data_IF_866214392284
#
_entry.id   IF_866214392284
#
_cell.length_a   1.000
_cell.length_b   1.000
_cell.length_c   1.000
_cell.angle_alpha   90.00
_cell.angle_beta   90.00
_cell.angle_gamma   90.00
#
_symmetry.space_group_name_H-M   'P 1'
#
loop_
_entity.id
_entity.type
_entity.pdbx_description
1 polymer ?
#
# COMPACT_ATOMS: atom_id res chain seq x y z
N UNK A 1 14.33 10.23 3.63
CA UNK A 1 12.66 10.40 4.21
C UNK A 1 12.39 9.18 3.52
N UNK A 2 12.05 8.44 4.44
CA UNK A 2 11.19 7.17 4.26
C UNK A 2 9.98 6.89 3.45
N UNK A 3 9.60 6.68 2.65
CA UNK A 3 8.35 6.00 2.21
C UNK A 3 7.77 4.97 2.48
N UNK A 4 6.82 4.37 3.05
CA UNK A 4 6.03 3.67 3.66
C UNK A 4 4.79 3.48 2.41
N UNK A 5 4.92 2.14 1.43
CA UNK A 5 4.20 1.89 0.40
C UNK A 5 3.24 0.88 0.62
N UNK A 6 1.96 1.07 1.57
CA UNK A 6 0.88 0.28 1.25
C UNK A 6 0.45 -0.51 -0.01
N UNK A 7 0.65 -1.77 -0.34
CA UNK A 7 0.23 -2.49 -1.14
C UNK A 7 -0.81 -3.57 -1.24
N UNK A 8 -2.21 -4.00 -1.58
CA UNK A 8 -3.08 -5.15 -1.47
C UNK A 8 -3.89 -4.84 -2.63
N UNK A 9 -4.58 -5.89 -2.76
CA UNK A 9 -5.96 -5.67 -3.46
C UNK A 9 -6.77 -4.61 -3.00
N UNK A 10 -7.47 -4.10 -3.98
CA UNK A 10 -8.76 -3.45 -3.92
C UNK A 10 -9.77 -3.88 -2.78
N UNK A 11 -10.07 -3.03 -1.77
CA UNK A 11 -11.19 -3.85 -0.77
C UNK A 11 -10.11 -4.42 0.38
N UNK A 12 -8.83 -4.62 0.61
CA UNK A 12 -8.15 -5.54 1.68
C UNK A 12 -8.17 -4.49 2.56
N UNK A 13 -8.52 -3.51 3.04
CA UNK A 13 -8.49 -2.46 4.06
C UNK A 13 -7.16 -1.52 4.21
N UNK A 14 -5.98 -1.60 2.63
CA UNK A 14 -5.36 -0.40 2.99
C UNK A 14 -6.28 1.23 3.64
N UNK A 15 -6.73 1.63 3.14
CA UNK A 15 -7.50 2.81 3.43
C UNK A 15 -7.84 3.24 4.95
N UNK A 16 -8.43 1.54 5.85
CA UNK A 16 -8.57 1.77 7.11
C UNK A 16 -7.42 1.02 7.87
N UNK A 17 -6.62 0.55 7.61
CA UNK A 17 -5.22 0.87 7.85
C UNK A 17 -4.09 1.84 8.45
N UNK A 18 -4.38 2.71 6.74
CA UNK A 18 -4.14 3.77 6.58
C UNK A 18 -4.64 5.11 7.89
N UNK A 19 -5.77 4.98 7.74
CA UNK A 19 -6.52 6.02 9.31
C UNK A 19 -6.19 5.69 10.37
N UNK A 20 -5.71 4.59 11.04
CA UNK A 20 -5.36 4.23 12.13
C UNK A 20 -4.21 4.42 12.00
N UNK A 21 -3.19 4.50 11.56
CA UNK A 21 -1.88 4.87 11.53
C UNK A 21 -1.63 6.21 11.93
N UNK A 22 -2.51 7.29 10.75
CA UNK A 22 -2.94 8.61 10.88
C UNK A 22 -2.84 9.11 12.52
N UNK A 23 -4.37 8.37 12.83
CA UNK A 23 -4.31 8.35 14.29
C UNK A 23 -3.28 8.35 15.09
N UNK A 24 -2.59 7.32 14.93
CA UNK A 24 -1.35 7.56 15.98
C UNK A 24 -0.09 7.72 15.90
N UNK A 25 0.52 8.20 14.37
CA UNK A 25 1.27 8.70 13.79
C UNK A 25 1.36 9.60 12.56
N UNK A 26 0.17 11.05 13.22
CA UNK A 26 -0.24 12.14 12.37
C UNK A 26 1.08 12.96 12.10
N UNK A 27 1.84 13.08 12.54
CA UNK A 27 3.25 13.63 11.53
C UNK A 27 3.95 12.72 10.31
N UNK A 28 3.13 11.88 10.02
CA UNK A 28 3.48 11.38 9.12
C UNK A 28 2.38 11.94 7.54
N UNK A 29 3.19 11.78 6.41
CA UNK A 29 2.08 12.92 4.96
C UNK A 29 1.61 11.34 4.76
N UNK A 30 0.11 11.67 4.75
CA UNK A 30 -0.23 10.72 4.27
C UNK A 30 -1.06 10.94 2.81
N UNK A 31 -0.72 9.74 1.63
CA UNK A 31 -1.10 10.40 0.20
C UNK A 31 -1.93 9.15 -0.20
N UNK A 32 -3.10 9.47 -0.59
CA UNK A 32 -4.02 8.12 -1.03
C UNK A 32 -5.38 8.41 0.20
N UNK A 33 -6.19 6.95 -0.12
CA UNK A 33 -7.88 6.87 0.66
C UNK A 33 -9.17 7.52 -0.05
N UNK A 34 -9.60 8.33 0.19
CA UNK A 34 -10.76 9.18 0.17
C UNK A 34 -10.65 10.26 -0.68
N UNK A 35 -9.49 11.13 -0.47
CA UNK A 35 -9.42 11.68 -1.39
C UNK A 35 -8.00 12.02 -2.55
N UNK A 36 -7.27 10.48 -2.29
CA UNK A 36 -6.08 10.77 -2.84
C UNK A 36 -6.63 10.28 -4.51
N UNK A 37 -7.84 9.17 -5.01
CA UNK A 37 -7.38 9.25 -6.00
C UNK A 37 -7.97 10.38 -6.82
N UNK A 38 -9.13 11.30 -6.42
CA UNK A 38 -9.58 12.77 -6.71
C UNK A 38 -8.24 13.73 -6.58
N UNK A 39 -7.34 13.72 -5.69
CA UNK A 39 -6.13 14.60 -5.01
C UNK A 39 -5.07 14.50 -6.02
N UNK A 40 -4.61 13.05 -6.62
CA UNK A 40 -3.43 12.44 -7.24
C UNK A 40 -4.13 11.99 -8.77
N UNK A 41 -4.04 12.44 -9.37
CA UNK A 41 -4.35 12.04 -10.88
C UNK A 41 -3.12 11.43 -11.93
N UNK A 42 -1.98 11.59 -11.73
CA UNK A 42 -1.01 11.27 -12.48
C UNK A 42 0.24 10.90 -11.59
N UNK A 43 0.92 10.08 -12.46
CA UNK A 43 2.31 9.98 -11.50
C UNK A 43 3.54 11.20 -11.59
N UNK A 44 3.07 12.15 -11.97
CA UNK A 44 3.66 13.75 -12.04
C UNK A 44 3.02 14.21 -10.58
N UNK A 45 2.12 14.26 -10.36
CA UNK A 45 1.62 14.76 -9.45
C UNK A 45 2.00 13.95 -7.59
N UNK A 46 1.92 12.73 -7.91
CA UNK A 46 2.68 11.84 -6.83
C UNK A 46 3.91 12.32 -6.50
N UNK A 47 4.89 12.04 -7.57
CA UNK A 47 6.16 12.61 -7.14
C UNK A 47 6.24 13.97 -6.78
N UNK A 48 5.17 15.13 -7.37
CA UNK A 48 5.38 16.13 -6.96
C UNK A 48 5.19 16.00 -5.55
N UNK A 49 4.13 15.77 -4.76
CA UNK A 49 3.56 15.85 -3.47
C UNK A 49 4.67 15.09 -2.67
N UNK A 50 5.35 14.24 -3.13
CA UNK A 50 6.30 13.33 -2.43
C UNK A 50 7.85 14.19 -2.16
N UNK A 51 8.05 15.21 -2.95
CA UNK A 51 8.91 16.37 -3.54
C UNK A 51 8.92 17.39 -2.30
N UNK A 52 7.65 17.88 -2.00
CA UNK A 52 7.48 18.86 -0.92
C UNK A 52 7.11 18.23 0.24
N UNK A 53 6.79 17.31 0.74
CA UNK A 53 7.14 16.54 1.74
C UNK A 53 8.28 17.00 2.54
N UNK A 54 8.13 16.96 3.84
CA UNK A 54 9.14 17.51 4.86
C UNK A 54 9.01 16.59 5.68
N UNK A 55 7.83 15.49 5.88
CA UNK A 55 8.21 14.51 6.42
C UNK A 55 8.45 12.96 6.08
N UNK A 56 8.11 11.85 6.71
CA UNK A 56 8.16 10.69 6.03
C UNK A 56 6.83 10.29 5.98
N UNK A 57 6.17 9.69 4.42
CA UNK A 57 5.14 9.62 3.83
C UNK A 57 4.89 8.16 4.44
N UNK A 58 3.34 7.60 4.18
CA UNK A 58 2.75 6.74 3.69
C UNK A 58 1.70 6.59 2.49
N UNK A 59 1.91 6.21 1.60
CA UNK A 59 1.08 5.68 0.45
C UNK A 59 0.10 4.89 0.87
N UNK A 60 -0.90 5.31 0.25
CA UNK A 60 -1.98 4.04 0.30
C UNK A 60 -3.19 3.93 -0.31
N UNK A 61 -4.36 3.14 -0.69
CA UNK A 61 -5.55 3.01 -1.72
C UNK A 61 -4.35 1.91 -2.97
N UNK A 62 -5.29 2.19 -4.27
CA UNK A 62 -4.85 1.67 -5.30
C UNK A 62 -4.45 1.60 -6.52
N UNK A 63 -3.30 3.17 -5.99
CA UNK A 63 -2.87 4.43 -6.72
C UNK A 63 -1.23 3.47 -7.19
N UNK A 64 -1.62 3.86 -8.63
CA UNK A 64 0.02 3.40 -9.22
C UNK A 64 0.80 1.86 -8.92
N UNK A 65 0.25 0.83 -8.27
CA UNK A 65 0.63 -0.16 -7.99
C UNK A 65 1.95 -1.10 -9.14
N UNK A 66 2.60 -0.34 -9.93
CA UNK A 66 3.54 -0.92 -10.94
C UNK A 66 4.72 -0.60 -10.99
N UNK A 67 5.49 -1.46 -11.28
CA UNK A 67 6.72 -2.02 -11.52
C UNK A 67 7.53 -0.03 -11.49
N UNK A 68 7.19 0.33 -12.42
CA UNK A 68 7.95 1.65 -12.77
C UNK A 68 7.48 2.46 -11.65
N UNK A 69 6.76 2.81 -11.13
CA UNK A 69 6.43 3.20 -9.48
C UNK A 69 7.45 2.77 -8.34
N UNK A 70 7.41 1.27 -8.49
CA UNK A 70 8.35 1.19 -7.45
C UNK A 70 9.69 1.40 -7.93
N UNK A 71 10.44 1.56 -9.19
CA UNK A 71 11.63 2.14 -9.43
C UNK A 71 11.46 3.34 -9.10
N UNK A 72 10.63 4.83 -9.27
CA UNK A 72 10.84 6.01 -9.00
C UNK A 72 11.04 6.14 -7.67
N UNK A 73 10.01 5.61 -6.57
CA UNK A 73 10.03 5.51 -5.73
C UNK A 73 11.43 5.13 -4.75
N UNK A 74 12.11 4.40 -5.35
CA UNK A 74 13.09 3.47 -4.74
C UNK A 74 14.26 4.60 -4.96
N UNK A 75 14.44 5.87 -6.18
CA UNK A 75 15.36 6.74 -6.25
C UNK A 75 15.14 7.98 -5.46
N UNK A 76 13.76 8.37 -5.05
CA UNK A 76 13.78 9.24 -4.53
C UNK A 76 13.22 9.55 -2.86
N UNK A 77 13.12 8.20 -2.24
CA UNK A 77 12.87 7.65 -1.15
C UNK A 77 13.74 6.47 -0.51
N UNK A 78 14.03 6.44 1.00
CA UNK A 78 14.31 5.08 1.22
C UNK A 78 12.96 4.43 1.77
N UNK A 79 12.41 3.47 0.56
CA UNK A 79 11.43 2.60 0.31
C UNK A 79 11.04 1.49 1.24
N UNK A 80 9.62 1.49 1.31
CA UNK A 80 9.35 0.10 2.52
C UNK A 80 8.29 -0.26 1.27
N UNK A 81 8.12 -1.26 0.98
CA UNK A 81 6.95 -2.10 0.54
C UNK A 81 6.25 -2.62 1.72
N UNK A 82 4.80 -2.45 2.04
CA UNK A 82 4.18 -3.29 2.83
C UNK A 82 3.16 -3.70 2.50
N UNK A 83 3.57 -5.20 2.09
CA UNK A 83 2.28 -6.04 1.12
C UNK A 83 1.05 -6.31 1.71
N UNK A 84 0.04 -6.03 2.12
CA UNK A 84 -0.91 -6.45 3.10
C UNK A 84 -1.72 -7.87 2.08
N UNK A 85 -1.45 -9.23 1.99
CA UNK A 85 -1.26 -10.28 1.66
C UNK A 85 -2.97 -10.82 2.47
N UNK A 86 -3.96 -11.09 1.03
CA UNK A 86 -4.81 -12.12 1.54
C UNK A 86 -5.13 -12.98 0.44
N UNK A 87 -5.68 -13.98 0.95
CA UNK A 87 -6.01 -14.79 -0.19
C UNK A 87 -7.42 -14.80 -1.03
N UNK A 88 -7.50 -14.63 -1.95
CA UNK A 88 -8.72 -14.83 -2.89
C UNK A 88 -10.20 -14.95 -2.32
N UNK A 89 -10.04 -16.24 -1.58
CA UNK A 89 -11.32 -15.93 -0.79
C UNK A 89 -11.54 -15.08 0.56
N UNK A 90 -10.67 -14.65 1.06
CA UNK A 90 -10.62 -13.59 2.18
C UNK A 90 -11.08 -12.42 1.23
N UNK A 91 -10.36 -12.05 0.42
CA UNK A 91 -10.95 -10.58 -0.40
C UNK A 91 -12.44 -10.81 -0.57
N UNK A 92 -12.97 -11.80 -1.29
CA UNK A 92 -14.92 -12.37 -2.06
C UNK A 92 -15.37 -12.02 -0.27
N UNK A 93 -15.39 -12.70 0.37
CA UNK A 93 -15.81 -12.35 1.73
C UNK A 93 -15.84 -11.16 2.28
N UNK A 94 -14.63 -10.57 2.43
CA UNK A 94 -14.40 -9.30 2.83
C UNK A 94 -15.42 -8.26 1.85
N UNK A 95 -15.79 -8.45 0.62
CA UNK A 95 -16.36 -8.12 -0.61
C UNK A 95 -17.73 -7.70 -0.27
N UNK A 96 -18.78 -9.31 0.05
CA UNK A 96 -19.57 -9.59 -0.17
C UNK A 96 -20.12 -9.16 1.30
N UNK A 97 -19.26 -8.86 2.37
CA UNK A 97 -19.85 -8.55 3.85
C UNK A 97 -19.83 -7.10 3.94
N UNK A 98 -19.92 -6.08 2.86
CA UNK A 98 -19.81 -5.00 3.36
C UNK A 98 -20.32 -4.45 1.22
N UNK A 99 -21.29 -5.40 1.14
CA UNK A 99 -22.09 -5.04 0.21
C UNK A 99 -21.73 -4.81 -0.96
N UNK A 100 -20.53 -4.81 -1.19
CA UNK A 100 -19.92 -4.04 -2.57
C UNK A 100 -19.63 -5.25 -3.52
N UNK A 101 -19.98 -4.92 -4.77
CA UNK A 101 -19.58 -6.01 -6.00
C UNK A 101 -18.54 -6.23 -6.78
N UNK A 102 -17.28 -5.27 -6.35
CA UNK A 102 -15.96 -4.79 -7.02
C UNK A 102 -15.31 -5.91 -7.14
N UNK A 103 -15.61 -6.94 -6.24
CA UNK A 103 -14.38 -7.88 -6.66
C UNK A 103 -14.41 -8.83 -7.92
N UNK A 104 -13.29 -8.81 -8.26
CA UNK A 104 -12.74 -9.61 -10.33
C UNK A 104 -11.76 -10.37 -9.66
N UNK A 105 -12.16 -11.64 -9.82
CA UNK A 105 -10.99 -12.45 -9.90
C UNK A 105 -9.68 -12.67 -10.82
N UNK A 106 -9.48 -12.06 -11.87
CA UNK A 106 -8.77 -11.79 -12.99
C UNK A 106 -7.92 -10.70 -12.61
N UNK A 107 -8.46 -9.78 -11.86
CA UNK A 107 -7.58 -8.25 -11.35
C UNK A 107 -7.37 -8.77 -10.17
N UNK A 108 -8.08 -9.85 -9.43
CA UNK A 108 -6.85 -10.51 -8.03
C UNK A 108 -5.85 -11.02 -8.88
N UNK A 109 -5.78 -11.81 -9.69
CA UNK A 109 -4.49 -13.06 -10.28
C UNK A 109 -3.56 -11.77 -10.38
N UNK A 110 -3.71 -10.83 -11.45
CA UNK A 110 -2.88 -9.91 -12.11
C UNK A 110 -2.17 -9.38 -10.41
N UNK A 111 -2.80 -8.84 -9.84
CA UNK A 111 -2.28 -8.27 -8.68
C UNK A 111 -1.38 -8.74 -7.66
N UNK A 112 -1.79 -10.38 -7.74
CA UNK A 112 -1.21 -11.33 -7.06
C UNK A 112 0.31 -11.70 -7.97
N UNK A 113 -0.03 -12.01 -8.93
CA UNK A 113 1.32 -11.68 -9.79
C UNK A 113 2.48 -10.78 -9.91
N UNK A 114 2.03 -9.37 -9.81
CA UNK A 114 2.53 -8.48 -9.38
C UNK A 114 3.36 -8.63 -7.83
N UNK A 115 2.49 -8.98 -6.71
CA UNK A 115 3.30 -9.02 -5.82
C UNK A 115 4.34 -10.14 -5.44
N UNK A 116 4.56 -11.36 -6.32
CA UNK A 116 5.18 -12.15 -6.88
C UNK A 116 6.28 -11.97 -7.25
N UNK A 117 5.69 -10.83 -7.89
CA UNK A 117 7.65 -10.25 -8.96
C UNK A 117 8.54 -9.74 -7.64
N UNK A 118 8.11 -9.12 -6.67
CA UNK A 118 8.32 -7.96 -5.99
C UNK A 118 10.20 -8.83 -5.04
N UNK A 119 9.76 -9.58 -5.11
CA UNK A 119 11.33 -10.22 -4.35
C UNK A 119 12.17 -10.25 -5.42
N UNK A 120 12.02 -10.31 -6.99
CA UNK A 120 12.85 -10.33 -7.95
C UNK A 120 13.30 -8.58 -8.40
N UNK A 121 12.41 -7.56 -7.72
CA UNK A 121 12.93 -6.34 -8.35
C UNK A 121 13.71 -6.30 -6.82
N UNK A 122 13.69 -6.18 -6.11
CA UNK A 122 14.82 -6.19 -5.00
C UNK A 122 16.44 -6.36 -5.73
N UNK A 123 16.57 -6.99 -6.60
CA UNK A 123 17.87 -7.25 -7.13
C UNK A 123 18.35 -6.56 -8.18
N UNK A 124 17.12 -5.09 -8.61
CA UNK A 124 17.47 -4.39 -9.20
C UNK A 124 17.35 -2.61 -8.46
N UNK A 125 15.83 -2.71 -7.88
CA UNK A 125 15.74 -1.58 -6.67
C UNK A 125 16.13 -1.89 -5.56
N UNK A 126 16.97 -0.72 -4.56
CA UNK A 126 16.99 -0.88 -3.25
C UNK A 126 15.44 -0.09 -2.67
N UNK A 127 14.97 -1.25 -1.92
CA UNK A 127 13.97 -1.21 -1.32
C UNK A 127 13.54 -2.04 -0.08
N UNK A 128 12.87 -2.04 1.38
CA UNK A 128 12.61 -3.10 1.77
C UNK A 128 11.39 -3.71 1.66
N UNK A 129 11.07 -4.97 1.99
CA UNK A 129 9.88 -5.69 1.45
C UNK A 129 9.24 -6.04 2.82
N UNK A 130 8.08 -6.26 3.23
CA UNK A 130 7.15 -6.98 4.16
C UNK A 130 5.84 -7.34 3.90
N UNK A 131 5.94 -8.78 4.33
CA UNK A 131 4.86 -9.13 3.31
C UNK A 131 3.68 -9.45 4.95
N UNK A 132 2.61 -8.93 5.49
CA UNK A 132 1.86 -8.97 6.09
C UNK A 132 0.74 -9.91 5.85
N UNK A 133 0.46 -10.72 6.52
CA UNK A 133 -0.70 -11.45 6.57
C UNK A 133 -1.88 -11.17 6.83
N UNK A 134 -2.97 -10.65 5.90
CA UNK A 134 -3.84 -9.96 6.17
C UNK A 134 -4.84 -10.42 6.04
N UNK A 135 -5.49 -12.25 6.02
CA UNK A 135 -6.56 -12.56 6.28
C UNK A 135 -6.91 -13.62 7.87
N UNK A 136 -6.16 -12.60 8.70
CA UNK A 136 -6.04 -12.67 9.97
C UNK A 136 -7.42 -11.12 10.34
N UNK A 137 -7.71 -10.92 11.64
CA UNK A 137 -8.27 -9.92 12.05
C UNK A 137 -7.69 -8.34 12.03
N UNK A 138 -8.46 -7.23 11.58
CA UNK A 138 -7.85 -6.10 11.50
C UNK A 138 -6.77 -5.95 12.64
N UNK A 139 -7.49 -5.89 14.30
CA UNK A 139 -6.39 -5.36 15.02
C UNK A 139 -4.80 -6.34 14.93
N UNK A 140 -4.84 -7.21 14.50
CA UNK A 140 -3.43 -8.22 14.52
C UNK A 140 -2.58 -7.16 13.23
N UNK A 141 -3.12 -7.67 12.18
CA UNK A 141 -2.64 -6.64 10.59
C UNK A 141 -1.98 -5.30 11.09
N UNK A 142 -2.87 -4.62 11.88
CA UNK A 142 -2.50 -2.99 12.08
C UNK A 142 -0.96 -3.23 12.96
N UNK A 143 -1.34 -3.96 14.34
CA UNK A 143 0.37 -4.44 14.71
C UNK A 143 1.59 -4.42 13.93
N UNK A 144 0.99 -5.37 13.27
CA UNK A 144 2.52 -5.98 12.02
C UNK A 144 2.81 -4.71 11.23
N UNK A 145 1.85 -4.06 11.09
CA UNK A 145 1.86 -2.74 10.22
C UNK A 145 3.04 -2.02 10.90
N UNK A 146 2.36 -1.89 12.15
CA UNK A 146 2.91 -0.51 13.09
C UNK A 146 4.35 -0.96 13.38
N UNK A 147 4.76 -2.20 13.74
CA UNK A 147 6.40 -2.65 13.69
C UNK A 147 6.91 -2.42 12.06
N UNK A 148 6.70 -2.61 11.17
CA UNK A 148 7.05 -2.14 9.77
C UNK A 148 7.49 -0.48 10.11
N UNK A 149 6.28 0.02 10.60
CA UNK A 149 6.90 2.22 10.19
C UNK A 149 7.87 2.33 11.60
N UNK A 150 7.61 1.31 12.68
CA UNK A 150 8.58 1.81 13.52
C UNK A 150 10.29 1.03 13.54
N UNK A 151 10.08 0.36 12.26
CA UNK A 151 11.35 -0.31 12.19
C UNK A 151 12.87 0.39 11.91
#
# INVERSE_FOLDING_TARGET
MRCFYLIGYHGCGKTTQANRLERQFPQFNYIGGKLGLDAVRSVDELVGEIKKSKSDIVIHGCIFQTVPMIQRLSRLTDLHLIVMHSFPQTVQERTIARGAEDYNLDKFKMHYRFIKKLPELKKQFTFKLSIVDNNRPADDVYKDIVKCVQS
#
